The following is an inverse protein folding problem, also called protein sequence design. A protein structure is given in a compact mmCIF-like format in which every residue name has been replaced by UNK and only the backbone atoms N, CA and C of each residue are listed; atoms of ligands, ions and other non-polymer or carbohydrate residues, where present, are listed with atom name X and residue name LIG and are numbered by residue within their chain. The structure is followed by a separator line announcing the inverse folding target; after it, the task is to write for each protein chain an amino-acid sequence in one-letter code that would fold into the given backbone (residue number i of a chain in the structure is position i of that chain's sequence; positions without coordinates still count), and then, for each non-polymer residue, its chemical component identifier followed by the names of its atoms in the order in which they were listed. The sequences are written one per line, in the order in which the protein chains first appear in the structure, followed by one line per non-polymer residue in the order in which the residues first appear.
data_IF_145752197840
#
_entry.id   IF_145752197840
#
_cell.length_a   1.000
_cell.length_b   1.000
_cell.length_c   1.000
_cell.angle_alpha   90.00
_cell.angle_beta   90.00
_cell.angle_gamma   90.00
#
_symmetry.space_group_name_H-M   'P 1'
#
loop_
_entity.id
_entity.type
_entity.pdbx_description
1 polymer ?
#
# COMPACT_ATOMS: atom_id res chain seq x y z
N UNK A 1 -2.68 21.47 5.28
CA UNK A 1 -0.84 21.52 5.27
C UNK A 1 -0.32 20.00 4.46
N UNK A 2 -0.96 18.49 4.54
CA UNK A 2 -0.04 17.27 4.74
C UNK A 2 -0.67 17.11 3.45
N UNK A 3 -1.81 17.06 2.86
CA UNK A 3 -2.37 17.33 1.66
C UNK A 3 -1.33 17.74 0.48
N UNK A 4 -1.03 19.08 0.60
CA UNK A 4 -0.08 19.70 0.05
C UNK A 4 1.26 18.45 -0.27
N UNK A 5 1.69 17.85 0.91
CA UNK A 5 3.02 17.12 0.69
C UNK A 5 2.83 16.02 -0.17
N UNK A 6 1.80 15.32 -0.54
CA UNK A 6 1.34 14.13 -0.59
C UNK A 6 1.35 14.73 -2.54
N UNK A 7 0.45 15.53 -2.29
CA UNK A 7 0.29 16.08 -4.33
C UNK A 7 1.77 16.54 -4.51
N UNK A 8 2.68 17.09 -3.58
CA UNK A 8 4.18 17.57 -4.31
C UNK A 8 4.91 15.84 -4.62
N UNK A 9 4.61 15.27 -3.57
CA UNK A 9 5.42 14.16 -4.26
C UNK A 9 4.79 13.01 -5.18
N UNK A 10 3.29 13.65 -5.23
CA UNK A 10 2.84 12.44 -6.35
C UNK A 10 3.53 13.41 -7.80
N UNK A 11 3.65 14.76 -7.94
CA UNK A 11 4.08 15.58 -9.17
C UNK A 11 5.53 15.43 -9.03
N UNK A 12 6.42 15.21 -7.93
CA UNK A 12 8.00 14.83 -8.30
C UNK A 12 8.29 13.24 -8.77
N UNK A 13 7.15 12.31 -8.71
CA UNK A 13 7.45 11.34 -9.47
C UNK A 13 6.75 11.31 -10.50
N UNK A 14 6.15 12.11 -11.48
CA UNK A 14 6.24 12.33 -12.68
C UNK A 14 4.53 12.17 -12.72
N UNK A 15 3.73 11.80 -11.89
CA UNK A 15 2.15 12.15 -12.21
C UNK A 15 2.03 13.80 -11.84
N UNK A 16 0.85 13.39 -13.58
CA UNK A 16 0.08 14.91 -13.60
C UNK A 16 -1.42 14.80 -12.60
N UNK A 17 -1.41 15.95 -12.17
CA UNK A 17 -3.07 16.17 -12.11
C UNK A 17 -4.42 15.99 -12.65
N UNK A 18 -4.86 15.44 -13.02
CA UNK A 18 -5.85 15.15 -13.99
C UNK A 18 -7.03 14.89 -13.51
N UNK A 19 -8.55 14.50 -14.23
CA UNK A 19 -9.52 14.45 -13.77
C UNK A 19 -9.92 12.81 -14.22
N UNK A 20 -10.68 12.41 -13.65
CA UNK A 20 -11.73 10.89 -13.69
C UNK A 20 -12.80 11.35 -14.60
N UNK A 21 -12.91 11.09 -15.87
CA UNK A 21 -13.70 11.57 -16.87
C UNK A 21 -14.62 9.92 -17.55
N UNK A 22 -16.34 9.92 -17.28
CA UNK A 22 -16.73 8.74 -18.52
C UNK A 22 -17.36 9.24 -19.62
N UNK A 23 -17.38 8.89 -20.83
CA UNK A 23 -17.75 9.57 -21.60
C UNK A 23 -17.27 10.88 -22.45
N UNK A 24 -17.85 11.87 -22.69
CA UNK A 24 -17.65 13.14 -22.77
C UNK A 24 -17.52 14.33 -22.00
N UNK A 25 -18.16 14.12 -20.69
CA UNK A 25 -18.28 15.59 -19.91
C UNK A 25 -18.76 14.60 -18.62
N UNK A 26 -19.10 13.81 -18.30
CA UNK A 26 -19.20 13.00 -17.09
C UNK A 26 -17.82 13.11 -16.28
N UNK A 27 -18.16 14.07 -15.08
CA UNK A 27 -16.69 13.94 -14.33
C UNK A 27 -16.97 12.98 -12.95
N UNK A 28 -16.11 12.47 -12.59
CA UNK A 28 -15.86 11.15 -11.65
C UNK A 28 -15.63 11.77 -10.18
N UNK A 29 -14.14 12.35 -11.12
CA UNK A 29 -13.40 12.90 -10.04
C UNK A 29 -12.94 13.89 -10.32
N UNK A 30 -12.65 15.44 -9.72
CA UNK A 30 -11.95 16.51 -10.03
C UNK A 30 -10.70 16.78 -10.13
N UNK A 31 -10.25 15.80 -8.66
CA UNK A 31 -8.43 15.68 -8.56
C UNK A 31 -8.34 14.62 -8.49
N UNK A 32 -7.48 13.91 -9.71
CA UNK A 32 -7.01 12.23 -9.21
C UNK A 32 -4.88 13.06 -10.39
N UNK A 33 -4.87 12.00 -9.80
CA UNK A 33 -2.77 12.13 -10.34
C UNK A 33 -2.51 11.03 -11.26
N UNK A 34 -2.29 11.64 -12.46
CA UNK A 34 -2.17 10.42 -13.21
C UNK A 34 -0.91 9.89 -14.27
N UNK A 35 0.02 8.61 -14.15
CA UNK A 35 1.23 8.47 -14.93
C UNK A 35 0.86 7.53 -16.13
N UNK A 36 1.39 8.66 -17.36
CA UNK A 36 1.03 7.79 -18.48
C UNK A 36 0.19 6.76 -19.24
N UNK A 37 -0.97 7.48 -18.51
CA UNK A 37 -2.87 7.04 -18.51
C UNK A 37 -2.96 5.49 -18.27
N UNK A 38 -1.70 5.07 -17.22
CA UNK A 38 -1.74 4.04 -16.65
C UNK A 38 -1.84 3.65 -15.32
N UNK A 39 -2.08 4.53 -14.58
CA UNK A 39 -2.31 4.71 -13.03
C UNK A 39 -2.31 5.97 -12.55
N UNK A 40 -3.38 5.78 -11.46
CA UNK A 40 -4.30 6.90 -10.81
C UNK A 40 -4.31 7.05 -9.65
N UNK A 41 -3.68 7.54 -8.63
CA UNK A 41 -4.22 8.11 -7.48
C UNK A 41 -4.73 9.04 -7.19
N UNK A 42 -6.23 8.78 -6.35
CA UNK A 42 -7.31 9.63 -5.64
C UNK A 42 -6.92 9.62 -4.37
N UNK A 43 -6.90 11.25 -4.05
CA UNK A 43 -6.43 11.38 -2.63
C UNK A 43 -7.87 11.42 -2.11
N UNK A 44 -8.02 11.10 -0.77
CA UNK A 44 -9.55 11.01 -0.06
C UNK A 44 -9.55 12.50 0.56
N UNK A 45 -10.48 12.62 0.41
CA UNK A 45 -11.16 14.02 1.48
C UNK A 45 -11.58 14.06 2.20
N UNK A 46 -11.84 14.32 3.62
CA UNK A 46 -12.46 14.83 4.94
C UNK A 46 -11.98 13.45 5.89
N UNK A 47 -12.85 13.67 6.86
CA UNK A 47 -12.46 12.27 8.56
C UNK A 47 -12.99 11.18 7.65
N UNK A 48 -11.47 10.28 8.06
CA UNK A 48 -12.05 8.72 7.97
C UNK A 48 -13.00 8.33 8.38
N UNK A 49 -13.99 8.06 7.62
CA UNK A 49 -15.34 6.76 8.13
C UNK A 49 -15.87 5.61 6.90
N UNK A 50 -16.08 4.98 7.44
CA UNK A 50 -16.50 3.84 6.43
C UNK A 50 -17.57 4.79 5.20
N UNK A 51 -18.75 5.28 5.87
CA UNK A 51 -19.46 5.97 4.85
C UNK A 51 -18.44 7.10 3.36
N UNK A 52 -17.81 7.35 4.04
CA UNK A 52 -16.93 8.34 2.76
C UNK A 52 -15.97 7.43 2.20
N UNK A 53 -15.26 6.38 2.77
CA UNK A 53 -14.80 5.19 2.09
C UNK A 53 -15.87 4.58 0.85
N UNK A 54 -16.80 4.09 1.33
CA UNK A 54 -17.69 2.93 0.56
C UNK A 54 -18.11 4.44 -0.62
N UNK A 55 -18.69 5.88 -0.17
CA UNK A 55 -18.87 6.79 -1.41
C UNK A 55 -18.04 6.70 -2.24
N UNK A 56 -16.15 6.86 -2.01
CA UNK A 56 -15.29 6.07 -3.29
C UNK A 56 -15.34 5.48 -3.59
N UNK A 57 -15.64 4.41 -3.20
CA UNK A 57 -15.60 3.23 -3.76
C UNK A 57 -16.86 2.84 -4.71
N UNK A 58 -17.90 3.08 -4.83
CA UNK A 58 -18.92 3.60 -5.48
C UNK A 58 -18.72 4.37 -6.95
N UNK A 59 -18.04 5.39 -6.87
CA UNK A 59 -17.21 6.34 -7.58
C UNK A 59 -16.24 5.64 -8.61
N UNK A 60 -15.31 4.71 -7.68
CA UNK A 60 -14.09 4.16 -8.26
C UNK A 60 -15.19 3.02 -9.72
N UNK A 61 -15.77 1.93 -8.60
CA UNK A 61 -16.13 1.14 -9.76
C UNK A 61 -17.35 2.17 -10.28
N UNK A 62 -18.04 2.92 -10.54
CA UNK A 62 -19.13 3.45 -11.52
C UNK A 62 -18.05 3.92 -12.73
N UNK A 63 -16.62 4.67 -12.55
CA UNK A 63 -15.64 4.98 -13.58
C UNK A 63 -14.98 3.52 -14.30
N UNK A 64 -15.11 2.39 -13.43
CA UNK A 64 -14.46 1.17 -14.07
C UNK A 64 -15.67 0.51 -14.97
N UNK A 65 -16.79 0.71 -14.47
CA UNK A 65 -17.96 0.24 -15.33
C UNK A 65 -18.00 0.35 -16.74
N UNK A 66 -17.75 2.07 -16.54
CA UNK A 66 -18.42 2.72 -17.72
C UNK A 66 -16.71 3.85 -18.49
N UNK A 67 -15.55 3.34 -18.26
CA UNK A 67 -14.43 4.17 -18.84
C UNK A 67 -14.05 2.88 -19.88
N UNK A 68 -14.13 4.35 -21.02
CA UNK A 68 -12.94 3.59 -21.93
C UNK A 68 -11.58 3.27 -22.11
N UNK A 69 -11.22 3.29 -20.97
CA UNK A 69 -9.91 3.39 -20.57
C UNK A 69 -9.33 2.17 -19.93
N UNK A 70 -8.82 0.84 -20.75
CA UNK A 70 -9.30 -0.44 -20.62
C UNK A 70 -7.69 -0.81 -19.58
N UNK A 71 -6.62 0.25 -19.27
CA UNK A 71 -5.75 -0.20 -18.37
C UNK A 71 -5.94 0.55 -16.93
N UNK A 72 -6.06 2.22 -17.06
CA UNK A 72 -6.50 2.52 -16.14
C UNK A 72 -7.73 2.18 -15.42
N UNK A 73 -8.64 1.75 -15.84
CA UNK A 73 -9.86 1.31 -14.96
C UNK A 73 -9.33 0.21 -13.79
N UNK A 74 -8.21 -0.41 -14.20
CA UNK A 74 -7.84 -1.83 -13.30
C UNK A 74 -6.63 -0.91 -12.37
N UNK A 75 -6.08 0.05 -12.76
CA UNK A 75 -4.87 0.64 -11.76
C UNK A 75 -4.81 1.98 -10.88
N UNK A 76 -6.37 1.92 -10.14
CA UNK A 76 -6.56 3.33 -9.50
C UNK A 76 -6.56 2.67 -8.07
N UNK A 77 -5.76 3.68 -7.48
CA UNK A 77 -5.05 4.05 -5.84
C UNK A 77 -5.60 4.73 -5.53
N UNK A 78 -6.68 4.21 -3.92
CA UNK A 78 -6.92 5.51 -3.23
C UNK A 78 -6.25 6.17 -2.09
N UNK A 79 -5.63 6.90 -2.15
CA UNK A 79 -4.60 7.43 -1.01
C UNK A 79 -5.73 8.17 0.64
N UNK A 80 -5.60 7.09 1.67
CA UNK A 80 -6.55 7.69 2.49
C UNK A 80 -5.33 8.07 4.15
N UNK A 81 -5.34 9.67 3.85
CA UNK A 81 -4.43 10.05 4.87
C UNK A 81 -4.99 10.18 5.93
N UNK A 82 -4.39 9.92 7.48
CA UNK A 82 -4.94 10.30 8.48
C UNK A 82 -3.87 10.93 9.34
N UNK A 83 -4.00 11.32 10.99
CA UNK A 83 -3.32 11.40 11.63
C UNK A 83 -3.69 10.60 13.35
N UNK A 84 -3.13 9.75 13.46
CA UNK A 84 -3.44 9.18 14.52
C UNK A 84 -3.46 9.66 16.03
N UNK A 85 -2.94 10.91 15.93
CA UNK A 85 -3.16 11.82 17.02
C UNK A 85 -4.63 12.30 17.26
N UNK A 86 -5.41 12.31 16.02
CA UNK A 86 -6.45 12.52 15.64
C UNK A 86 -7.68 11.77 15.74
N UNK A 87 -7.54 10.17 15.50
CA UNK A 87 -8.55 9.29 15.58
C UNK A 87 -7.96 8.43 15.85
N UNK A 88 -9.53 7.62 16.70
CA UNK A 88 -8.86 6.41 17.36
C UNK A 88 -8.25 5.24 16.70
N UNK A 89 -7.24 4.83 16.78
CA UNK A 89 -6.40 3.87 16.51
C UNK A 89 -6.79 2.56 16.21
N UNK A 90 -7.82 1.93 17.12
CA UNK A 90 -8.41 0.74 17.34
C UNK A 90 -9.74 0.63 16.36
N UNK A 91 -9.89 2.26 15.71
CA UNK A 91 -11.08 2.11 14.72
C UNK A 91 -10.39 2.40 13.45
N UNK A 92 -9.47 3.17 13.10
CA UNK A 92 -8.87 3.18 11.55
C UNK A 92 -8.15 1.64 11.44
N UNK A 93 -7.52 0.91 12.55
CA UNK A 93 -7.46 -0.39 12.49
C UNK A 93 -8.73 -1.31 12.06
N UNK A 94 -9.68 -1.11 12.65
CA UNK A 94 -11.32 -2.07 11.79
C UNK A 94 -11.18 -1.31 10.45
N UNK A 95 -10.81 -0.13 9.93
CA UNK A 95 -11.20 0.55 8.87
C UNK A 95 -10.11 -0.16 7.70
N UNK A 96 -8.66 -0.32 7.99
CA UNK A 96 -8.09 -1.04 7.41
C UNK A 96 -7.99 -2.62 7.02
N UNK A 97 -8.76 -3.05 7.91
CA UNK A 97 -8.71 -4.81 8.35
C UNK A 97 -10.07 -4.52 6.96
N UNK A 98 -11.30 -3.69 7.22
CA UNK A 98 -12.35 -4.06 6.33
C UNK A 98 -11.63 -3.59 5.00
N UNK A 99 -10.95 -2.91 4.71
CA UNK A 99 -11.14 -2.46 3.21
C UNK A 99 -9.97 -2.60 2.31
N UNK A 100 -8.91 -2.94 2.99
CA UNK A 100 -7.92 -3.86 2.21
C UNK A 100 -7.61 -4.99 1.97
N UNK A 101 -9.33 -6.09 2.71
CA UNK A 101 -9.66 -6.92 2.31
C UNK A 101 -10.39 -7.39 1.18
N UNK A 102 -11.05 -6.06 0.73
CA UNK A 102 -11.95 -6.27 -0.31
C UNK A 102 -10.84 -5.19 -1.38
N UNK A 103 -9.92 -5.85 -2.07
CA UNK A 103 -9.06 -5.50 -2.94
C UNK A 103 -9.61 -5.25 -4.08
N UNK A 104 -11.11 -6.00 -4.59
CA UNK A 104 -11.12 -6.09 -6.06
C UNK A 104 -11.54 -5.11 -6.62
N UNK A 105 -11.70 -4.10 -5.60
CA UNK A 105 -12.25 -2.54 -6.57
C UNK A 105 -11.02 -1.75 -6.91
N UNK A 106 -10.19 -1.16 -5.77
CA UNK A 106 -8.92 -0.20 -5.98
C UNK A 106 -8.23 -0.95 -4.73
N UNK A 107 -6.61 -0.62 -4.91
CA UNK A 107 -6.02 -0.69 -3.50
C UNK A 107 -6.23 1.03 -2.90
N UNK A 108 -6.41 0.15 -1.74
CA UNK A 108 -6.32 1.90 -0.79
C UNK A 108 -5.56 1.66 0.07
N UNK A 109 -4.36 2.84 0.62
CA UNK A 109 -3.42 2.94 1.01
C UNK A 109 -3.65 3.93 2.38
N UNK A 110 -3.71 3.67 3.51
CA UNK A 110 -4.16 4.18 4.84
C UNK A 110 -2.78 4.90 5.05
N UNK A 111 -2.46 6.60 4.75
CA UNK A 111 -1.26 6.82 5.28
C UNK A 111 -1.47 7.82 6.59
N UNK A 112 -0.52 7.38 7.55
CA UNK A 112 -0.39 7.61 8.65
C UNK A 112 0.75 8.82 8.98
N UNK A 113 -0.10 10.39 8.91
CA UNK A 113 0.58 11.27 8.75
C UNK A 113 1.37 11.78 9.73
N UNK A 114 1.26 11.12 11.05
CA UNK A 114 2.13 11.44 11.85
C UNK A 114 2.92 10.50 11.99
N UNK A 115 3.31 9.39 11.19
CA UNK A 115 4.20 8.44 10.84
C UNK A 115 5.26 8.74 9.67
N UNK A 116 6.57 9.64 9.70
CA UNK A 116 7.01 10.07 8.84
C UNK A 116 7.72 8.97 7.80
N UNK A 117 7.48 7.98 8.18
CA UNK A 117 7.90 6.17 7.24
C UNK A 117 6.74 6.37 6.38
N UNK A 118 5.52 6.74 6.64
CA UNK A 118 4.15 6.18 6.03
C UNK A 118 4.21 6.11 4.42
N UNK A 119 5.61 7.35 3.85
CA UNK A 119 5.17 7.77 2.47
C UNK A 119 6.09 6.59 1.84
N UNK A 120 7.02 5.83 2.67
CA UNK A 120 7.47 4.58 2.23
C UNK A 120 6.62 3.72 1.76
N UNK A 121 5.47 3.28 1.81
CA UNK A 121 4.39 2.54 1.91
C UNK A 121 3.77 2.92 0.49
N UNK A 122 3.68 3.97 -0.21
CA UNK A 122 3.56 4.33 -1.38
C UNK A 122 4.60 3.81 -2.61
N UNK A 123 3.69 2.75 -3.47
CA UNK A 123 4.55 1.93 -4.69
C UNK A 123 5.70 2.64 -5.24
N UNK A 124 4.97 3.48 -5.62
CA UNK A 124 6.32 4.37 -6.64
C UNK A 124 7.33 5.52 -5.85
N UNK A 125 7.20 5.30 -4.80
CA UNK A 125 8.24 5.93 -3.80
C UNK A 125 9.41 5.11 -4.16
N UNK A 126 10.56 5.29 -4.44
CA UNK A 126 12.26 4.52 -4.74
C UNK A 126 12.50 4.44 -3.11
N UNK A 127 12.38 2.79 -2.89
CA UNK A 127 13.29 2.81 -1.93
C UNK A 127 14.91 2.97 -1.95
N UNK A 128 15.16 3.96 -1.22
CA UNK A 128 16.67 4.17 -1.08
C UNK A 128 17.20 3.27 -0.18
N UNK A 129 17.16 1.87 -1.04
CA UNK A 129 18.33 0.36 0.36
C UNK A 129 19.49 1.17 0.49
N UNK A 130 19.68 2.24 1.50
CA UNK A 130 21.13 2.35 1.89
C UNK A 130 21.70 1.48 2.04
N UNK A 131 22.54 0.64 0.65
CA UNK A 131 23.70 -0.16 0.67
C UNK A 131 24.45 0.23 2.12
N UNK A 132 23.80 -0.28 3.69
CA UNK A 132 24.39 -0.81 4.01
C UNK A 132 24.82 -2.00 3.79
N UNK A 133 26.63 -2.14 4.09
CA UNK A 133 27.04 -3.30 3.57
C UNK A 133 26.68 -4.56 5.14
N UNK A 134 25.38 -4.89 4.27
CA UNK A 134 24.84 -6.34 5.02
C UNK A 134 25.90 -7.16 5.18
N UNK A 135 26.65 -7.38 6.07
CA UNK A 135 27.63 -7.89 6.08
C UNK A 135 26.91 -9.56 6.31
N UNK A 136 27.02 -10.42 5.41
CA UNK A 136 25.92 -11.49 5.11
C UNK A 136 26.21 -12.20 6.24
N UNK A 137 26.86 -12.52 7.29
CA UNK A 137 27.34 -12.59 8.79
C UNK A 137 26.20 -12.46 9.55
N UNK A 138 26.06 -11.04 9.29
CA UNK A 138 25.15 -10.97 10.51
C UNK A 138 23.79 -11.03 10.49
N UNK A 139 23.34 -11.34 9.09
CA UNK A 139 21.96 -11.45 8.95
C UNK A 139 21.60 -12.89 9.20
N UNK A 140 22.25 -13.60 8.84
CA UNK A 140 23.26 -15.14 9.13
C UNK A 140 22.55 -15.17 10.72
N UNK A 141 23.67 -14.46 11.45
CA UNK A 141 23.73 -14.86 12.53
C UNK A 141 22.44 -14.33 13.30
N UNK A 142 21.67 -13.39 13.24
CA UNK A 142 20.27 -12.97 13.62
C UNK A 142 19.31 -13.83 13.26
N UNK A 143 18.84 -14.45 11.70
CA UNK A 143 18.48 -15.94 11.69
C UNK A 143 18.64 -16.90 12.09
N UNK A 144 19.94 -17.38 12.70
CA UNK A 144 20.11 -18.47 13.05
C UNK A 144 20.04 -17.96 14.78
N UNK A 145 20.09 -17.01 15.69
CA UNK A 145 19.25 -16.24 16.81
C UNK A 145 18.22 -16.77 16.94
N UNK A 146 16.89 -16.37 15.82
CA UNK A 146 15.78 -16.32 15.99
C UNK A 146 15.17 -17.94 15.75
N UNK A 147 15.98 -18.65 15.12
CA UNK A 147 15.69 -19.91 14.66
C UNK A 147 16.42 -20.97 16.12
N UNK A 148 17.15 -20.11 17.00
CA UNK A 148 17.78 -20.96 17.70
C UNK A 148 18.59 -22.28 17.54
N UNK A 149 18.83 -22.70 15.94
CA UNK A 149 19.29 -23.45 15.31
C UNK A 149 19.99 -23.35 13.88
N UNK A 150 21.35 -23.12 13.75
CA UNK A 150 22.08 -23.46 12.86
C UNK A 150 21.18 -24.71 11.28
N UNK A 151 21.05 -25.76 11.82
CA UNK A 151 20.27 -26.79 11.03
C UNK A 151 18.76 -26.53 10.48
N UNK A 152 18.35 -25.66 10.92
CA UNK A 152 16.78 -24.92 10.28
C UNK A 152 17.36 -23.69 9.21
N UNK A 153 18.45 -23.06 9.59
CA UNK A 153 19.22 -22.11 8.67
C UNK A 153 19.33 -23.00 7.69
N UNK A 154 19.93 -24.22 7.70
CA UNK A 154 20.23 -24.95 6.48
C UNK A 154 19.55 -25.01 5.90
N UNK A 155 18.70 -25.68 6.30
CA UNK A 155 17.38 -26.54 5.40
C UNK A 155 16.36 -25.56 4.64
N UNK A 156 15.98 -24.30 5.49
CA UNK A 156 15.45 -23.97 5.34
C UNK A 156 15.92 -22.79 3.58
N UNK A 157 17.35 -22.75 3.18
CA UNK A 157 18.01 -22.29 2.22
C UNK A 157 18.05 -23.63 0.62
N UNK A 158 17.63 -24.57 1.09
CA UNK A 158 17.22 -25.92 0.20
C UNK A 158 15.89 -25.28 -0.69
N UNK A 159 16.33 -25.72 -2.08
CA UNK A 159 15.38 -25.74 -3.20
C UNK A 159 13.98 -26.41 -2.47
N UNK A 160 14.27 -27.93 -1.97
CA UNK A 160 13.31 -29.23 -1.83
C UNK A 160 13.97 -28.98 0.06
N UNK A 161 13.15 -28.33 0.82
CA UNK A 161 13.33 -28.31 2.18
C UNK A 161 12.40 -29.47 3.09
N UNK A 162 12.98 -29.99 4.16
CA UNK A 162 12.19 -31.20 4.95
C UNK A 162 11.18 -30.18 5.91
N UNK A 163 10.04 -30.12 5.77
CA UNK A 163 9.42 -29.56 6.60
C UNK A 163 9.09 -30.68 7.59
N UNK A 164 9.12 -31.86 7.98
CA UNK A 164 9.11 -32.57 9.33
C UNK A 164 10.11 -32.57 10.36
N UNK A 165 11.60 -32.25 9.46
CA UNK A 165 12.40 -31.78 10.42
C UNK A 165 12.12 -30.85 11.03
N UNK A 166 11.86 -29.65 9.82
CA UNK A 166 12.32 -28.38 10.67
C UNK A 166 10.65 -28.48 12.30
N UNK A 167 9.58 -29.26 11.76
CA UNK A 167 8.57 -29.15 12.59
C UNK A 167 8.91 -29.54 13.76
N UNK A 168 9.78 -30.77 13.96
CA UNK A 168 10.62 -31.85 15.04
C UNK A 168 11.30 -30.83 15.82
N UNK A 169 12.56 -30.38 15.00
CA UNK A 169 13.42 -29.29 15.50
C UNK A 169 12.64 -27.78 16.31
N UNK A 170 11.54 -27.15 15.97
CA UNK A 170 10.82 -26.37 16.62
C UNK A 170 9.92 -26.62 17.75
N UNK A 171 9.14 -27.67 17.56
CA UNK A 171 8.32 -28.20 18.52
C UNK A 171 9.47 -28.76 19.82
N UNK A 172 10.41 -29.72 20.14
CA UNK A 172 11.13 -30.24 20.49
C UNK A 172 11.77 -29.37 21.76
N UNK A 173 11.63 -27.86 21.82
CA UNK A 173 11.92 -26.99 22.79
C UNK A 173 10.48 -26.30 23.15
#
# INVERSE_FOLDING_TARGET
MDKIKIEKLLVSYGFNKSKLIIGRDTEVFSEVFIKDNKEAYILFEGLINVELIDKYQKKILWFQNWSDNEILRYNINLLIPYKSSQVNRDEVNKYIFKFERDSHICRKIFLDLDNENCIDLLPFNKINLSKSDVNSNSLKKELVKVLHTDNIYQELIKEDFDLELIKKELLSK
#
